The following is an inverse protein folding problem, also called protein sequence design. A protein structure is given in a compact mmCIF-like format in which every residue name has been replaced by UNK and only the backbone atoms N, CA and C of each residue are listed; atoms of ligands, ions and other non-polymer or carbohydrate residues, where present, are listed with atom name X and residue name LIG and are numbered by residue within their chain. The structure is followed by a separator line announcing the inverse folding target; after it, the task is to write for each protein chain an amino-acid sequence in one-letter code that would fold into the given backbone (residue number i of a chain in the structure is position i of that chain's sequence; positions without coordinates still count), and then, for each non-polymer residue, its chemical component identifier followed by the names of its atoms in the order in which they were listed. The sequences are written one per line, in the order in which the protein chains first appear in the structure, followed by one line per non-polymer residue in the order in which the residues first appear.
data_IF_735446380512
#
_entry.id   IF_735446380512
#
_cell.length_a   1.000
_cell.length_b   1.000
_cell.length_c   1.000
_cell.angle_alpha   90.00
_cell.angle_beta   90.00
_cell.angle_gamma   90.00
#
_symmetry.space_group_name_H-M   'P 1'
#
loop_
_entity.id
_entity.type
_entity.pdbx_description
1 polymer ?
#
# COMPACT_ATOMS: atom_id res chain seq x y z
N UNK A 1 -1.94 24.75 -18.12
CA UNK A 1 -1.79 24.31 -18.24
C UNK A 1 -1.72 23.61 -17.29
N UNK A 2 -2.27 22.94 -17.81
CA UNK A 2 -2.02 22.41 -17.25
C UNK A 2 -1.87 21.18 -16.54
N UNK A 3 -1.97 21.46 -16.39
CA UNK A 3 -1.67 20.83 -16.08
C UNK A 3 -2.02 19.82 -15.81
N UNK A 4 -2.16 20.09 -15.84
CA UNK A 4 -2.26 19.60 -15.57
C UNK A 4 -2.26 18.24 -15.39
N UNK A 5 -2.71 18.49 -15.43
CA UNK A 5 -2.26 17.87 -15.39
C UNK A 5 -2.50 16.98 -15.21
N UNK A 6 -2.05 17.57 -14.99
CA UNK A 6 -1.36 16.86 -14.72
C UNK A 6 -1.64 15.57 -14.40
N UNK A 7 -1.96 15.36 -14.51
CA UNK A 7 -2.32 14.24 -13.91
C UNK A 7 -2.05 13.55 -13.01
N UNK A 8 -3.23 13.33 -11.78
CA UNK A 8 -3.11 12.46 -11.19
C UNK A 8 -3.08 11.07 -11.20
N UNK A 9 -1.71 10.04 -11.75
CA UNK A 9 -2.11 8.60 -11.86
C UNK A 9 -1.26 7.97 -10.59
N UNK A 10 -2.11 8.12 -9.64
CA UNK A 10 -1.59 6.62 -8.70
C UNK A 10 -0.83 5.54 -8.84
N UNK A 11 0.17 5.54 -8.07
CA UNK A 11 1.17 4.12 -8.58
C UNK A 11 1.43 3.81 -7.01
N UNK A 12 0.20 2.36 -7.17
CA UNK A 12 0.52 1.47 -6.11
C UNK A 12 0.65 0.70 -5.93
N UNK A 13 1.70 0.04 -5.10
CA UNK A 13 1.95 -1.35 -4.19
C UNK A 13 1.17 -2.20 -3.97
N UNK A 14 0.69 -3.65 -4.36
CA UNK A 14 -0.55 -4.49 -3.60
C UNK A 14 0.40 -5.41 -3.60
N UNK A 15 0.75 -5.90 -2.08
CA UNK A 15 1.18 -6.96 -1.81
C UNK A 15 0.27 -7.80 -1.27
N UNK A 16 0.31 -9.29 -1.22
CA UNK A 16 -0.32 -10.29 -0.64
C UNK A 16 -0.58 -11.81 -1.38
N UNK A 17 -0.24 -12.51 0.00
CA UNK A 17 0.14 -13.73 -0.61
C UNK A 17 -1.38 -14.41 -1.67
N UNK A 18 -2.32 -14.26 -1.18
CA UNK A 18 -3.65 -14.66 -2.01
C UNK A 18 -3.74 -14.12 -3.50
N UNK A 19 -3.28 -14.62 -4.02
CA UNK A 19 -3.43 -14.00 -5.77
C UNK A 19 -5.08 -13.72 -5.95
N UNK A 20 -5.79 -14.68 -5.62
CA UNK A 20 -7.26 -13.42 -6.04
C UNK A 20 -7.85 -12.15 -5.34
N UNK A 21 -6.88 -12.24 -4.45
CA UNK A 21 -7.64 -11.30 -3.53
C UNK A 21 -6.58 -10.05 -3.86
N UNK A 22 -5.54 -10.25 -4.25
CA UNK A 22 -4.15 -9.17 -4.81
C UNK A 22 -5.09 -8.93 -5.87
N UNK A 23 -5.20 -10.09 -7.11
CA UNK A 23 -6.04 -9.13 -8.53
C UNK A 23 -7.04 -8.81 -8.63
N UNK A 24 -7.89 -9.09 -7.89
CA UNK A 24 -8.89 -8.42 -6.96
C UNK A 24 -8.77 -7.10 -6.94
N UNK A 25 -8.28 -5.99 -6.10
CA UNK A 25 -7.68 -5.20 -5.61
C UNK A 25 -6.58 -4.48 -6.85
N UNK A 26 -6.18 -4.75 -7.65
CA UNK A 26 -5.74 -4.45 -8.88
C UNK A 26 -6.88 -3.91 -9.70
N UNK A 27 -7.28 -4.94 -9.50
CA UNK A 27 -8.59 -4.73 -11.18
C UNK A 27 -9.50 -3.32 -10.49
N UNK A 28 -9.76 -3.23 -9.46
CA UNK A 28 -10.49 -2.23 -8.49
C UNK A 28 -9.86 -0.89 -9.02
N UNK A 29 -8.49 -0.46 -8.56
CA UNK A 29 -7.86 0.56 -8.87
C UNK A 29 -7.50 0.86 -9.80
N UNK A 30 -7.32 -0.13 -11.05
CA UNK A 30 -7.21 0.03 -12.31
C UNK A 30 -8.08 0.73 -12.92
N UNK A 31 -9.15 0.20 -12.60
CA UNK A 31 -10.44 0.98 -12.90
C UNK A 31 -10.96 2.39 -12.87
N UNK A 32 -10.10 2.70 -11.68
CA UNK A 32 -10.24 4.01 -10.60
C UNK A 32 -8.93 5.40 -11.74
N UNK A 33 -8.12 4.56 -12.83
CA UNK A 33 -7.00 5.11 -13.13
C UNK A 33 -6.00 5.18 -12.53
N UNK A 34 -5.45 3.89 -11.40
CA UNK A 34 -4.14 4.01 -10.84
C UNK A 34 -3.18 2.92 -11.32
N UNK A 35 -2.00 2.59 -10.95
CA UNK A 35 -1.22 1.95 -11.76
C UNK A 35 -0.81 1.16 -10.57
N UNK A 36 -0.63 -0.04 -10.86
CA UNK A 36 -0.44 -1.22 -9.51
C UNK A 36 0.40 -2.13 -9.82
N UNK A 37 1.53 -2.13 -9.12
CA UNK A 37 2.34 -3.53 -9.13
C UNK A 37 1.87 -4.48 -7.78
N UNK A 38 2.45 -5.81 -8.32
CA UNK A 38 1.55 -7.02 -7.46
C UNK A 38 2.76 -7.19 -6.59
N UNK A 39 2.81 -7.95 -5.64
CA UNK A 39 3.69 -8.76 -4.66
C UNK A 39 3.03 -9.80 -4.18
N UNK A 40 3.74 -11.22 -4.31
CA UNK A 40 2.98 -12.10 -3.45
C UNK A 40 4.00 -12.44 -2.32
N UNK A 41 4.78 -11.59 -1.93
CA UNK A 41 5.44 -12.08 -0.99
C UNK A 41 5.53 -10.55 0.00
N UNK A 42 6.65 -10.22 0.86
CA UNK A 42 7.57 -9.51 1.33
C UNK A 42 8.78 -9.43 0.85
N UNK A 43 9.53 -10.29 -0.16
CA UNK A 43 10.54 -10.06 -0.20
C UNK A 43 10.22 -9.40 -2.16
N UNK A 44 9.44 -9.75 -2.79
CA UNK A 44 8.72 -9.19 -3.46
C UNK A 44 8.56 -7.75 -3.34
N UNK A 45 7.83 -7.12 -2.78
CA UNK A 45 7.53 -5.71 -2.41
C UNK A 45 8.95 -4.96 -2.06
N UNK A 46 9.39 -5.38 -1.66
CA UNK A 46 10.69 -4.91 -0.90
C UNK A 46 11.18 -4.69 -2.30
N UNK A 47 11.68 -5.73 -3.06
CA UNK A 47 12.54 -5.45 -4.19
C UNK A 47 11.76 -4.52 -5.41
N UNK A 48 10.42 -4.65 -5.63
CA UNK A 48 9.71 -3.67 -6.22
C UNK A 48 9.93 -2.18 -5.53
N UNK A 49 9.89 -1.85 -4.56
CA UNK A 49 10.21 -0.40 -3.80
C UNK A 49 11.51 -0.30 -4.05
N UNK A 50 12.28 -1.16 -4.08
CA UNK A 50 13.84 -0.64 -4.49
C UNK A 50 14.14 -0.44 -6.05
N UNK A 51 13.37 -1.15 -6.95
CA UNK A 51 13.92 -1.35 -8.31
C UNK A 51 12.67 -0.23 -9.45
N UNK A 52 11.38 0.13 -8.96
CA UNK A 52 10.27 1.00 -9.36
C UNK A 52 10.97 2.66 -8.87
N UNK A 53 10.60 3.12 -10.56
CA UNK A 53 10.95 4.89 -10.40
C UNK A 53 9.86 5.83 -9.45
N UNK A 54 8.82 5.41 -8.96
CA UNK A 54 7.87 5.69 -8.48
C UNK A 54 6.49 5.67 -8.09
N UNK A 55 6.34 5.00 -6.63
CA UNK A 55 5.45 4.66 -5.96
C UNK A 55 4.66 6.01 -4.59
N UNK A 56 3.23 5.70 -4.58
CA UNK A 56 2.65 6.73 -4.39
C UNK A 56 2.18 6.32 -3.08
N UNK A 57 1.91 4.98 -2.93
CA UNK A 57 1.29 4.07 -1.39
C UNK A 57 1.25 2.53 -1.44
N UNK A 58 1.58 2.25 -0.75
CA UNK A 58 2.07 0.76 -0.45
C UNK A 58 0.88 -0.08 0.22
N UNK A 59 -0.05 -1.12 0.07
CA UNK A 59 -0.77 -1.85 0.63
C UNK A 59 -0.18 -3.14 1.03
N UNK A 60 0.16 -3.60 2.26
CA UNK A 60 0.85 -5.01 2.58
C UNK A 60 -0.16 -5.46 3.67
N UNK A 61 -0.20 -6.64 3.44
CA UNK A 61 -0.64 -7.94 3.78
C UNK A 61 0.45 -8.44 5.36
N UNK A 62 -0.20 -8.03 6.15
CA UNK A 62 0.92 -8.41 7.45
C UNK A 62 1.44 -10.35 7.54
N UNK A 63 0.51 -10.96 6.84
CA UNK A 63 0.61 -12.26 6.99
C UNK A 63 1.24 -12.97 5.47
N UNK A 64 2.65 -12.97 5.33
CA UNK A 64 3.08 -13.34 4.06
C UNK A 64 4.27 -13.85 4.24
N UNK A 65 4.31 -15.24 3.09
CA UNK A 65 5.41 -16.38 3.54
C UNK A 65 6.59 -15.75 3.22
N UNK A 66 7.50 -15.69 3.52
CA UNK A 66 9.61 -15.29 3.22
C UNK A 66 9.56 -14.49 3.99
N UNK A 67 8.60 -13.22 3.49
CA UNK A 67 9.38 -11.80 4.55
C UNK A 67 7.33 -11.22 5.04
N UNK A 68 7.09 -11.15 5.97
CA UNK A 68 6.31 -10.59 6.48
C UNK A 68 5.97 -9.29 6.39
N UNK A 69 4.66 -8.69 6.11
CA UNK A 69 4.49 -7.25 5.96
C UNK A 69 4.62 -6.20 7.07
N UNK A 70 5.12 -6.49 8.35
CA UNK A 70 5.61 -5.51 9.14
C UNK A 70 7.23 -5.88 8.56
N UNK A 71 8.20 -7.05 7.92
CA UNK A 71 9.42 -7.09 8.53
C UNK A 71 9.63 -6.30 6.74
N UNK A 72 8.91 -6.58 5.80
CA UNK A 72 9.01 -6.04 4.91
C UNK A 72 9.07 -4.39 4.94
N UNK A 73 8.05 -3.59 5.86
CA UNK A 73 7.99 -2.43 6.07
C UNK A 73 9.06 -1.77 6.56
N UNK A 74 9.47 -2.69 7.56
CA UNK A 74 11.06 -2.38 7.98
C UNK A 74 11.90 -1.95 7.28
N UNK A 75 12.46 -2.63 5.91
CA UNK A 75 13.44 -2.81 5.07
C UNK A 75 13.27 -1.61 4.42
N UNK A 76 11.91 -1.03 4.15
CA UNK A 76 11.45 -0.22 3.44
C UNK A 76 11.59 1.32 3.98
N UNK A 77 11.27 1.00 5.15
CA UNK A 77 11.44 2.47 5.82
C UNK A 77 13.17 2.46 6.22
N UNK A 78 14.23 1.90 6.22
CA UNK A 78 15.58 1.85 5.91
C UNK A 78 16.23 2.26 4.99
N UNK A 79 15.51 2.18 3.83
CA UNK A 79 15.93 2.08 2.18
C UNK A 79 15.28 3.47 1.46
N UNK A 80 14.10 3.94 2.28
CA UNK A 80 13.61 4.91 1.17
C UNK A 80 13.70 6.55 2.60
N UNK A 81 14.64 7.01 2.01
CA UNK A 81 14.47 8.82 2.48
C UNK A 81 12.97 9.22 2.84
N UNK A 82 12.52 8.93 1.82
CA UNK A 82 10.98 9.95 1.61
C UNK A 82 9.88 8.88 1.90
N UNK A 83 9.18 9.26 3.53
CA UNK A 83 8.09 8.28 4.01
C UNK A 83 7.36 8.22 2.74
N UNK A 84 6.99 6.82 2.66
CA UNK A 84 5.82 5.87 1.54
C UNK A 84 4.62 5.50 2.35
N UNK A 85 3.70 6.27 1.94
CA UNK A 85 2.64 6.24 2.59
C UNK A 85 2.38 4.75 2.87
N UNK A 86 1.79 3.65 4.04
CA UNK A 86 2.01 2.15 3.83
C UNK A 86 0.48 2.29 4.77
N UNK A 87 -0.47 1.30 4.31
CA UNK A 87 -1.61 0.72 4.46
C UNK A 87 -1.20 -0.97 4.79
N UNK A 88 -1.35 -0.94 6.09
CA UNK A 88 -1.44 -2.44 6.95
C UNK A 88 -2.70 -3.04 6.69
N UNK A 89 -2.97 -4.44 6.15
CA UNK A 89 -3.87 -5.17 6.12
C UNK A 89 -3.84 -6.89 7.00
N UNK A 90 -4.63 -7.03 7.65
CA UNK A 90 -5.10 -8.49 8.30
C UNK A 90 -5.87 -9.32 8.63
N UNK A 91 -6.31 -10.30 8.59
CA UNK A 91 -7.03 -10.75 9.28
C UNK A 91 -7.18 -10.71 10.75
N UNK A 92 -6.15 -10.42 11.48
CA UNK A 92 -5.82 -10.30 13.11
C UNK A 92 -5.06 -9.28 13.55
N UNK A 93 -5.09 -7.83 13.87
CA UNK A 93 -4.52 -7.24 14.35
C UNK A 93 -3.94 -7.58 16.14
N UNK A 94 -2.97 -8.38 16.36
CA UNK A 94 -2.74 -8.35 17.70
C UNK A 94 -1.89 -7.20 18.38
N UNK A 95 -1.80 -7.01 19.77
CA UNK A 95 -1.30 -5.67 20.08
C UNK A 95 -0.04 -5.53 20.10
N UNK A 96 1.25 -6.36 19.67
CA UNK A 96 2.09 -6.69 18.99
C UNK A 96 2.49 -6.29 17.87
N UNK A 97 1.56 -6.74 16.91
CA UNK A 97 1.29 -6.24 15.29
C UNK A 97 1.50 -4.51 15.64
N UNK A 98 0.06 -4.20 16.08
CA UNK A 98 -0.41 -2.55 16.21
C UNK A 98 1.15 -2.07 16.51
N UNK A 99 1.66 -2.34 17.82
CA UNK A 99 2.67 -1.37 18.52
C UNK A 99 3.61 -1.04 17.42
N UNK A 100 4.16 -2.76 16.68
CA UNK A 100 4.91 -2.30 15.11
C UNK A 100 4.41 -1.73 14.00
N UNK A 101 3.52 -1.51 13.94
CA UNK A 101 2.93 -0.39 12.77
C UNK A 101 3.20 0.96 13.26
N UNK A 102 2.90 1.60 14.73
CA UNK A 102 2.80 2.90 15.04
C UNK A 102 4.20 3.24 14.53
N UNK A 103 5.55 2.15 15.64
CA UNK A 103 6.86 2.42 15.28
C UNK A 103 7.00 2.80 14.08
N UNK A 104 6.21 1.95 12.93
CA UNK A 104 7.00 2.17 11.13
C UNK A 104 5.98 3.29 10.63
N UNK A 105 5.38 3.89 11.41
CA UNK A 105 4.32 5.44 10.70
C UNK A 105 3.72 4.97 9.85
N UNK A 106 2.81 3.62 9.89
CA UNK A 106 2.11 2.77 8.95
C UNK A 106 1.07 4.51 8.92
N UNK A 107 0.08 4.53 7.78
CA UNK A 107 -0.84 5.58 7.46
C UNK A 107 -2.00 4.92 8.06
N UNK A 108 -2.43 3.47 7.80
CA UNK A 108 -3.93 2.99 8.53
C UNK A 108 -3.62 1.77 8.50
N UNK A 109 -4.48 0.94 9.04
CA UNK A 109 -4.28 -0.69 9.33
C UNK A 109 -5.67 -1.00 8.85
N UNK A 110 -5.90 -1.89 8.37
CA UNK A 110 -7.33 -2.11 7.93
C UNK A 110 -7.50 -3.76 8.53
N UNK A 111 -8.62 -4.02 8.71
CA UNK A 111 -8.96 -5.19 9.51
C UNK A 111 -10.06 -6.04 8.42
N UNK A 112 -9.43 -7.41 8.04
CA UNK A 112 -9.86 -8.16 6.87
C UNK A 112 -11.19 -8.87 7.37
N UNK A 113 -12.12 -8.99 6.95
CA UNK A 113 -12.40 -8.28 5.90
C UNK A 113 -12.79 -7.48 5.97
N UNK A 114 -12.61 -6.02 4.89
CA UNK A 114 -13.00 -4.91 4.90
C UNK A 114 -14.11 -4.56 3.54
N UNK A 115 -14.94 -4.03 3.48
CA UNK A 115 -15.30 -3.54 2.00
C UNK A 115 -14.38 -2.57 1.26
N UNK A 116 -14.77 -2.77 -0.03
CA UNK A 116 -13.86 -1.99 -0.95
C UNK A 116 -13.99 -0.41 -1.14
N UNK A 117 -14.94 0.40 -0.31
CA UNK A 117 -15.43 1.40 0.19
C UNK A 117 -14.81 2.10 0.54
N UNK A 118 -14.49 0.87 2.01
CA UNK A 118 -13.58 1.51 3.21
C UNK A 118 -11.92 1.57 2.45
N UNK A 119 -11.50 0.61 1.86
CA UNK A 119 -10.18 0.47 1.34
C UNK A 119 -9.90 1.81 0.40
N UNK A 120 -10.99 1.91 -0.88
CA UNK A 120 -10.61 3.20 -1.20
C UNK A 120 -10.55 4.33 -1.10
N UNK A 121 -11.57 4.39 -0.09
CA UNK A 121 -11.96 6.13 0.79
C UNK A 121 -10.36 6.05 1.67
N UNK A 122 -9.90 5.11 2.38
CA UNK A 122 -8.43 5.32 3.16
C UNK A 122 -7.39 5.74 2.26
N UNK A 123 -7.49 5.02 0.72
CA UNK A 123 -6.45 5.22 0.00
C UNK A 123 -6.63 6.78 -0.36
N UNK A 124 -8.04 7.19 -1.14
CA UNK A 124 -8.05 8.32 -1.52
C UNK A 124 -7.35 9.37 0.08
N UNK A 125 -8.07 9.38 0.54
CA UNK A 125 -7.53 10.22 1.80
C UNK A 125 -6.20 10.38 2.07
N UNK A 126 -5.22 9.25 2.19
CA UNK A 126 -4.05 9.13 2.61
C UNK A 126 -3.79 9.95 1.36
N UNK A 127 -3.68 9.80 -0.11
CA UNK A 127 -3.16 10.25 -0.94
C UNK A 127 -3.51 11.85 -0.70
N UNK A 128 -4.43 11.94 -0.69
CA UNK A 128 -4.70 13.45 -0.88
C UNK A 128 -3.78 14.67 0.57
N UNK A 129 -3.71 13.72 1.62
CA UNK A 129 -2.84 14.14 2.75
C UNK A 129 -1.52 14.41 2.40
N UNK A 130 -1.27 13.66 1.83
CA UNK A 130 0.68 13.04 1.37
C UNK A 130 0.55 13.75 0.20
N UNK A 131 0.36 14.31 -0.60
CA UNK A 131 0.32 14.60 -1.81
C UNK A 131 -0.28 15.59 -2.63
N UNK A 132 -1.74 16.20 -1.62
CA UNK A 132 -2.35 16.92 -1.93
C UNK A 132 -3.63 16.71 -3.11
N UNK A 133 -4.02 15.66 -3.01
CA UNK A 133 -4.47 15.26 -4.38
C UNK A 133 -5.82 15.16 -4.46
N UNK A 134 -6.50 15.54 -5.69
CA UNK A 134 -8.19 15.67 -5.51
C UNK A 134 -8.26 14.22 -6.56
N UNK A 135 -8.59 13.10 -5.59
CA UNK A 135 -9.06 11.85 -6.22
C UNK A 135 -10.51 11.79 -6.73
N UNK A 136 -11.22 12.73 -7.49
CA UNK A 136 -12.39 12.60 -7.57
C UNK A 136 -13.13 11.43 -9.13
#
# INVERSE_FOLDING_TARGET
MERRMQSTEPNLLIADDDRDFRESLSEVFTRRGYTTRLAADGCEAVEIVQSTGVLHLVLLDVHMPRLSGIEALEQIRQEVEVTLPCILMSAKFDEQIVQQAEQLDTASMLSKPFTLRDLTGTVEKILQRAYGWKLT
#
